data_IF_086100118584
#
_entry.id   IF_086100118584
#
_cell.length_a   1.000
_cell.length_b   1.000
_cell.length_c   1.000
_cell.angle_alpha   90.00
_cell.angle_beta   90.00
_cell.angle_gamma   90.00
#
_symmetry.space_group_name_H-M   'P 1'
#
loop_
_entity.id
_entity.type
_entity.pdbx_description
1 polymer ?
#
# COMPACT_ATOMS: atom_id res chain seq x y z
N UNK A 1 15.65 -25.66 8.66
CA UNK A 1 14.16 -24.83 9.36
C UNK A 1 14.60 -23.23 9.61
N UNK A 2 14.06 -22.82 8.33
CA UNK A 2 14.30 -21.10 7.92
C UNK A 2 13.65 -20.36 8.76
N UNK A 3 13.98 -19.94 10.10
CA UNK A 3 13.27 -18.85 10.96
C UNK A 3 13.22 -17.72 10.13
N UNK A 4 12.08 -17.34 9.65
CA UNK A 4 11.62 -15.76 9.10
C UNK A 4 11.09 -15.15 10.28
N UNK A 5 12.02 -13.90 10.59
CA UNK A 5 12.11 -13.14 11.34
C UNK A 5 10.40 -12.43 11.35
N UNK A 6 10.02 -13.04 12.50
CA UNK A 6 8.61 -12.15 12.44
C UNK A 6 9.13 -10.83 12.75
N UNK A 7 8.55 -10.08 12.09
CA UNK A 7 9.14 -8.14 12.36
C UNK A 7 7.46 -8.05 13.54
N UNK A 8 8.05 -7.35 14.48
CA UNK A 8 6.74 -6.77 14.93
C UNK A 8 5.96 -5.75 14.43
N UNK A 9 4.76 -5.66 15.00
CA UNK A 9 3.98 -4.39 14.26
C UNK A 9 4.50 -3.38 14.60
N UNK A 10 5.37 -3.26 15.45
CA UNK A 10 6.33 -1.35 16.16
C UNK A 10 7.69 -1.59 14.80
N UNK A 11 8.04 -2.67 14.20
CA UNK A 11 9.39 -2.66 12.79
C UNK A 11 8.42 -2.42 11.68
N UNK A 12 7.02 -3.14 11.03
CA UNK A 12 6.48 -2.85 10.31
C UNK A 12 6.33 -1.68 10.35
N UNK A 13 5.75 -0.87 11.39
CA UNK A 13 5.57 0.66 11.39
C UNK A 13 6.61 1.43 11.06
N UNK A 14 7.95 0.93 11.44
CA UNK A 14 9.41 1.56 11.28
C UNK A 14 9.87 1.87 9.70
N UNK A 15 9.03 0.91 8.76
CA UNK A 15 9.34 0.50 7.53
C UNK A 15 8.65 2.06 7.02
N UNK A 16 9.93 2.66 6.31
CA UNK A 16 9.90 4.16 6.11
C UNK A 16 8.32 4.34 4.55
N UNK A 17 7.54 4.95 5.51
CA UNK A 17 6.52 5.36 4.21
C UNK A 17 6.84 6.38 3.40
N UNK A 18 7.02 6.04 2.31
CA UNK A 18 7.10 7.49 1.27
C UNK A 18 5.60 7.95 0.53
N UNK A 19 5.09 9.39 1.05
CA UNK A 19 4.04 9.94 0.92
C UNK A 19 3.42 9.56 -1.09
N UNK A 20 2.93 9.47 -1.50
CA UNK A 20 2.04 9.40 -2.99
C UNK A 20 1.01 9.89 -3.15
N UNK A 21 0.82 10.54 -4.64
CA UNK A 21 -0.39 10.61 -5.00
C UNK A 21 -0.45 9.55 -6.32
N UNK A 22 -1.36 8.75 -5.77
CA UNK A 22 -1.69 7.66 -6.79
C UNK A 22 -2.82 7.33 -7.08
N UNK A 23 -3.40 7.53 -7.41
CA UNK A 23 -5.23 7.27 -8.06
C UNK A 23 -4.46 5.56 -8.40
N UNK A 24 -5.17 4.16 -8.23
CA UNK A 24 -5.49 3.03 -8.02
C UNK A 24 -6.76 2.31 -8.50
N UNK A 25 -7.42 1.43 -9.62
CA UNK A 25 -8.19 0.84 -9.81
C UNK A 25 -8.19 -0.47 -8.81
N UNK A 26 -8.59 -0.81 -8.31
CA UNK A 26 -8.79 -2.09 -7.04
C UNK A 26 -9.67 -2.77 -7.26
N UNK A 27 -9.42 -4.21 -7.32
CA UNK A 27 -10.52 -5.52 -7.54
C UNK A 27 -10.93 -5.97 -6.28
N UNK A 28 -11.96 -5.29 -5.45
CA UNK A 28 -12.62 -5.90 -3.95
C UNK A 28 -13.24 -7.38 -4.55
N UNK A 29 -12.92 -7.79 -3.38
CA UNK A 29 -13.41 -9.42 -3.22
C UNK A 29 -14.96 -9.09 -2.57
N UNK A 30 -15.88 -9.57 -3.81
CA UNK A 30 -17.21 -9.14 -3.65
C UNK A 30 -17.87 -8.29 -3.54
N UNK A 31 -17.26 -6.77 -3.67
CA UNK A 31 -17.82 -5.68 -4.26
C UNK A 31 -17.19 -5.17 -5.79
N UNK A 32 -16.30 -5.90 -6.21
CA UNK A 32 -15.62 -5.42 -7.74
C UNK A 32 -15.13 -4.39 -7.62
N UNK A 33 -14.69 -3.82 -9.14
CA UNK A 33 -13.75 -2.52 -8.63
C UNK A 33 -14.36 -1.55 -8.43
N UNK A 34 -13.08 -1.14 -7.91
CA UNK A 34 -13.32 0.03 -6.88
C UNK A 34 -12.19 1.44 -6.91
N UNK A 35 -12.67 2.79 -6.94
CA UNK A 35 -11.35 3.81 -7.62
C UNK A 35 -11.10 3.90 -6.01
N UNK A 36 -9.69 3.63 -5.72
CA UNK A 36 -9.05 3.87 -4.59
C UNK A 36 -7.52 5.07 -4.79
N UNK A 37 -7.31 6.05 -3.68
CA UNK A 37 -6.01 7.11 -3.95
C UNK A 37 -5.43 6.93 -3.06
N UNK A 38 -3.78 6.07 -3.16
CA UNK A 38 -3.17 5.26 -2.31
C UNK A 38 -2.12 7.14 -2.22
N UNK A 39 -2.26 7.38 -0.50
CA UNK A 39 -1.75 8.95 0.03
C UNK A 39 -0.40 8.11 0.63
N UNK A 40 -0.11 7.13 0.81
CA UNK A 40 1.12 6.96 0.97
C UNK A 40 1.42 5.21 0.90
N UNK A 41 2.85 4.63 0.62
CA UNK A 41 2.86 3.59 0.51
C UNK A 41 4.58 3.10 1.10
N UNK A 42 5.16 1.26 1.53
CA UNK A 42 5.89 1.62 2.24
C UNK A 42 6.39 -0.12 1.48
N UNK A 43 6.73 -0.71 1.30
CA UNK A 43 7.03 -2.60 1.13
C UNK A 43 6.17 -3.71 1.89
N UNK A 44 5.53 -2.79 2.77
CA UNK A 44 4.62 -3.72 3.58
C UNK A 44 3.26 -3.67 3.77
N UNK A 45 2.83 -2.24 3.05
CA UNK A 45 1.47 -2.04 2.60
C UNK A 45 1.40 -0.40 2.54
N UNK A 46 0.08 -0.30 2.48
CA UNK A 46 0.00 1.26 1.81
C UNK A 46 -1.41 2.40 2.50
N UNK A 47 -1.18 3.21 2.13
CA UNK A 47 -2.76 3.87 2.91
C UNK A 47 -3.53 4.79 2.10
N UNK A 48 -4.84 4.39 2.37
CA UNK A 48 -5.79 5.41 0.87
C UNK A 48 -6.39 6.24 2.29
N UNK A 49 -7.14 7.58 1.54
CA UNK A 49 -7.87 8.49 1.75
C UNK A 49 -8.80 8.50 1.56
N UNK A 50 -9.43 8.01 0.54
CA UNK A 50 -10.89 8.12 -0.39
C UNK A 50 -11.57 6.47 0.25
N UNK A 51 -11.74 6.34 1.21
CA UNK A 51 -11.92 4.79 1.97
C UNK A 51 -13.19 4.39 2.21
N UNK A 52 -14.05 5.54 1.78
CA UNK A 52 -15.66 4.95 2.08
C UNK A 52 -16.20 3.82 1.26
N UNK A 53 -16.80 2.80 2.05
CA UNK A 53 -17.31 1.66 2.05
C UNK A 53 -16.46 0.49 2.25
N UNK A 54 -14.86 0.87 2.70
CA UNK A 54 -13.98 -0.37 2.98
C UNK A 54 -14.51 -0.33 4.89
N UNK A 55 -14.04 -1.92 5.05
CA UNK A 55 -14.06 -2.35 6.40
C UNK A 55 -12.81 -3.39 6.55
N UNK A 56 -12.34 -3.16 7.79
CA UNK A 56 -11.15 -3.77 8.46
C UNK A 56 -11.59 -5.78 7.57
N UNK A 57 -10.64 -6.32 7.20
CA UNK A 57 -10.76 -7.21 6.46
C UNK A 57 -10.84 -7.39 5.37
N UNK A 58 -11.24 -6.34 4.36
CA UNK A 58 -11.56 -6.54 3.24
C UNK A 58 -10.64 -6.46 2.71
N UNK A 59 -10.50 -7.80 1.44
CA UNK A 59 -9.31 -7.70 0.89
C UNK A 59 -9.36 -7.52 -0.86
N UNK A 60 -8.47 -6.59 -1.20
CA UNK A 60 -8.26 -5.95 -2.53
C UNK A 60 -7.26 -6.49 -3.19
N UNK A 61 -7.09 -6.57 -4.66
CA UNK A 61 -5.94 -7.11 -5.60
C UNK A 61 -5.62 -5.62 -6.20
N UNK A 62 -4.68 -4.74 -5.85
CA UNK A 62 -4.18 -4.08 -7.09
C UNK A 62 -2.85 -3.97 -7.77
N UNK A 63 -2.88 -3.30 -9.22
CA UNK A 63 -1.55 -3.30 -9.57
C UNK A 63 -0.88 -2.19 -9.39
N UNK A 64 0.33 -2.75 -9.19
CA UNK A 64 1.20 -1.55 -8.82
C UNK A 64 2.26 -1.12 -9.94
N UNK A 65 3.01 -0.33 -10.48
CA UNK A 65 4.09 -0.54 -11.15
C UNK A 65 5.27 -1.44 -10.62
N UNK A 66 6.27 -1.91 -11.71
CA UNK A 66 6.81 -2.60 -11.27
C UNK A 66 6.54 -4.09 -10.41
N UNK A 67 5.80 -4.52 -9.66
CA UNK A 67 5.95 -5.05 -9.08
C UNK A 67 4.59 -6.11 -8.88
N UNK A 68 3.39 -5.30 -10.36
CA UNK A 68 2.49 -6.02 -10.66
C UNK A 68 0.96 -5.88 -9.81
N UNK A 69 0.31 -7.26 -10.27
CA UNK A 69 -0.63 -7.41 -9.30
C UNK A 69 -0.60 -7.94 -7.69
N UNK A 70 -0.78 -7.33 -6.92
CA UNK A 70 -0.48 -7.73 -5.48
C UNK A 70 -1.74 -7.40 -4.59
N UNK A 71 -2.19 -8.76 -3.85
CA UNK A 71 -3.39 -8.49 -2.86
C UNK A 71 -2.88 -7.90 -1.44
N UNK A 72 -3.87 -7.39 -1.22
CA UNK A 72 -3.93 -6.29 0.13
C UNK A 72 -4.88 -6.09 1.03
N UNK A 73 -4.68 -6.39 2.50
CA UNK A 73 -6.19 -6.59 3.69
C UNK A 73 -6.42 -5.43 4.45
N UNK A 74 -7.19 -4.92 4.61
CA UNK A 74 -7.71 -3.89 5.44
C UNK A 74 -7.16 -4.03 7.14
N UNK A 75 -6.20 -3.56 7.34
CA UNK A 75 -6.27 -3.46 8.63
C UNK A 75 -6.83 -2.56 9.74
N UNK A 76 -6.94 -1.65 9.45
CA UNK A 76 -7.38 -0.62 9.94
C UNK A 76 -8.42 0.28 9.18
N UNK A 77 -9.20 0.75 9.94
CA UNK A 77 -10.43 2.26 8.73
C UNK A 77 -10.26 3.06 10.02
N UNK A 78 -10.11 4.51 9.66
CA UNK A 78 -10.21 5.44 10.81
C UNK A 78 -10.70 7.06 9.73
N UNK A 79 -11.77 7.36 10.08
CA UNK A 79 -12.71 8.13 9.22
C UNK A 79 -12.60 7.95 7.82
N UNK A 80 -12.54 8.63 6.88
CA UNK A 80 -12.33 8.54 5.46
C UNK A 80 -10.51 7.89 5.02
N UNK A 81 -9.86 7.07 5.96
CA UNK A 81 -8.95 6.60 5.77
C UNK A 81 -9.14 4.88 5.93
N UNK A 82 -7.87 4.25 5.50
CA UNK A 82 -7.82 2.92 5.52
C UNK A 82 -6.61 2.24 5.08
N UNK A 83 -5.76 1.64 6.57
CA UNK A 83 -4.17 1.08 5.73
C UNK A 83 -4.22 -0.35 5.06
N UNK A 84 -4.10 -0.34 4.42
CA UNK A 84 -3.57 -1.68 3.89
C UNK A 84 -2.43 -2.27 4.19
N UNK A 85 -2.28 -3.89 4.36
CA UNK A 85 -1.46 -4.91 4.46
C UNK A 85 -1.47 -5.47 3.11
N UNK A 86 0.25 -5.38 2.56
CA UNK A 86 -0.01 -6.57 1.61
C UNK A 86 0.29 -8.08 1.78
N UNK A 87 -0.06 -8.73 1.12
CA UNK A 87 0.03 -10.36 1.18
C UNK A 87 1.29 -10.98 1.46
N UNK A 88 2.12 -10.33 1.24
CA UNK A 88 3.88 -10.42 0.98
C UNK A 88 4.43 -9.48 0.78
N UNK A 89 5.62 -9.12 1.58
CA UNK A 89 6.68 -7.86 1.37
C UNK A 89 6.86 -7.37 -0.10
N UNK A 90 6.83 -6.36 -0.36
CA UNK A 90 7.95 -5.89 -1.63
C UNK A 90 9.03 -6.19 -1.27
N UNK A 91 9.98 -6.44 -2.02
CA UNK A 91 12.08 -6.66 -2.19
C UNK A 91 12.15 -5.23 -2.55
N UNK A 92 13.15 -4.56 -1.54
CA UNK A 92 13.94 -3.30 -1.55
C UNK A 92 13.76 -3.19 -2.82
N UNK A 93 14.82 -3.53 -3.65
CA UNK A 93 14.67 -3.01 -4.84
C UNK A 93 13.82 -2.90 -6.19
N UNK A 94 12.66 -3.96 -6.02
CA UNK A 94 10.85 -3.72 -6.60
C UNK A 94 10.28 -2.46 -6.24
N UNK A 95 10.36 -2.21 -4.60
CA UNK A 95 10.06 -0.90 -4.01
C UNK A 95 10.38 -0.27 -4.64
N UNK A 96 11.76 0.51 -4.55
CA UNK A 96 12.83 1.12 -4.80
C UNK A 96 12.33 1.77 -6.45
N UNK A 97 12.24 0.76 -7.29
CA UNK A 97 11.96 0.89 -8.64
C UNK A 97 10.08 1.34 -8.96
N UNK A 98 9.71 1.09 -8.29
CA UNK A 98 8.35 1.18 -8.80
C UNK A 98 8.31 2.71 -7.98
N UNK A 99 9.24 2.97 -6.61
CA UNK A 99 8.85 4.60 -6.38
C UNK A 99 9.16 5.26 -7.31
N UNK A 100 10.40 5.28 -7.90
CA UNK A 100 10.54 6.50 -9.03
C UNK A 100 9.86 6.24 -10.28
N UNK A 101 9.05 4.99 -10.41
CA UNK A 101 7.84 4.99 -11.73
C UNK A 101 6.70 5.87 -11.00
N UNK A 102 6.18 5.59 -9.84
CA UNK A 102 5.09 6.53 -9.37
C UNK A 102 5.15 7.85 -9.01
N UNK A 103 6.58 8.63 -8.53
CA UNK A 103 6.99 9.52 -8.60
C UNK A 103 8.42 10.06 -9.19
N UNK A 104 8.37 10.51 -10.50
CA UNK A 104 9.20 10.32 -11.06
C UNK A 104 10.08 11.83 -11.09
N UNK A 105 9.51 13.03 -10.93
CA UNK A 105 9.62 14.05 -10.14
C UNK A 105 10.14 14.30 -8.61
N UNK A 106 11.79 13.98 -8.50
CA UNK A 106 12.40 14.26 -6.69
C UNK A 106 11.80 15.44 -6.41
N UNK A 107 11.98 16.78 -6.93
CA UNK A 107 11.31 18.15 -6.10
C UNK A 107 9.58 17.67 -5.24
N UNK A 108 8.97 16.71 -6.03
CA UNK A 108 7.78 16.41 -5.61
C UNK A 108 7.88 15.68 -3.88
N UNK A 109 8.88 15.23 -4.19
CA UNK A 109 9.05 13.60 -2.46
C UNK A 109 8.85 14.61 -0.99
N UNK A 110 9.07 16.39 -0.96
CA UNK A 110 9.07 17.36 -0.08
C UNK A 110 7.82 18.52 -0.08
N UNK A 111 6.95 18.15 -0.32
CA UNK A 111 5.97 19.34 0.30
C UNK A 111 5.35 18.76 1.54
N UNK A 112 6.04 19.15 2.80
CA UNK A 112 5.17 19.49 3.97
C UNK A 112 5.47 21.02 4.22
#
# INVERSE_FOLDING_TARGET
MSGGAQLSVTDQRRMARHPVDHPVIAEHFGKGDMRLHIANISANGFMVDNAEGLTRGDRVIIRLPVVGRIESYVIWTRDNRAGFQFERIIRVDDFLAMIDTIQPNPRLRKLR
#
